data_IF_593276914336
#
_entry.id   IF_593276914336
#
_cell.length_a   1.000
_cell.length_b   1.000
_cell.length_c   1.000
_cell.angle_alpha   90.00
_cell.angle_beta   90.00
_cell.angle_gamma   90.00
#
_symmetry.space_group_name_H-M   'P 1'
#
loop_
_entity.id
_entity.type
_entity.pdbx_description
1 polymer ?
#
# COMPACT_ATOMS: atom_id res chain seq x y z
N UNK A 1 -33.77 -9.07 14.59
CA UNK A 1 -32.49 -9.69 14.89
C UNK A 1 -31.65 -9.97 16.41
N UNK A 2 -30.80 -10.47 16.49
CA UNK A 2 -30.28 -10.78 18.01
C UNK A 2 -28.96 -9.49 17.98
N UNK A 3 -29.97 -8.35 18.85
CA UNK A 3 -28.69 -7.05 19.04
C UNK A 3 -27.67 -7.91 19.29
N UNK A 4 -25.98 -7.39 19.14
CA UNK A 4 -24.53 -7.91 19.61
C UNK A 4 -24.61 -7.98 21.62
N UNK A 5 -24.39 -8.74 22.12
CA UNK A 5 -23.66 -8.72 23.29
C UNK A 5 -22.31 -7.96 23.25
N UNK A 6 -22.28 -8.04 24.27
CA UNK A 6 -20.90 -6.93 25.17
C UNK A 6 -20.18 -8.13 24.80
N UNK A 7 -18.76 -7.47 23.62
CA UNK A 7 -17.70 -8.19 22.76
C UNK A 7 -17.91 -8.74 22.19
N UNK A 8 -19.31 -9.43 21.52
CA UNK A 8 -19.78 -10.06 21.06
C UNK A 8 -19.35 -9.29 18.70
N UNK A 9 -19.25 -9.64 17.55
CA UNK A 9 -19.08 -9.37 16.70
C UNK A 9 -19.65 -10.11 15.81
N UNK A 10 -19.81 -9.36 14.27
CA UNK A 10 -20.68 -10.47 13.14
C UNK A 10 -19.98 -9.82 11.90
N UNK A 11 -19.74 -10.22 11.16
CA UNK A 11 -19.50 -9.67 9.82
C UNK A 11 -20.67 -9.86 9.18
N UNK A 12 -20.78 -8.66 8.26
CA UNK A 12 -21.83 -8.30 7.25
C UNK A 12 -21.74 -7.69 5.51
N UNK A 13 -21.82 -8.78 4.38
CA UNK A 13 -21.43 -7.96 3.39
C UNK A 13 -22.16 -7.05 3.26
N UNK A 14 -20.97 -5.72 2.97
CA UNK A 14 -21.02 -4.14 2.21
C UNK A 14 -21.14 -4.16 0.82
N UNK A 15 -20.72 -3.36 0.64
CA UNK A 15 -20.49 -2.67 -0.62
C UNK A 15 -18.80 -2.95 -1.31
N UNK A 16 -18.21 -3.41 -0.36
CA UNK A 16 -16.66 -3.72 -0.84
C UNK A 16 -16.18 -4.97 -0.88
N UNK A 17 -15.02 -5.87 -1.48
CA UNK A 17 -15.01 -6.58 -1.46
C UNK A 17 -15.17 -8.01 -0.60
N UNK A 18 -14.30 -7.19 0.73
CA UNK A 18 -14.27 -7.73 2.36
C UNK A 18 -15.94 -7.16 2.95
N UNK A 19 -16.33 -8.53 3.82
CA UNK A 19 -17.11 -8.23 4.53
C UNK A 19 -16.55 -6.54 5.52
N UNK A 20 -17.43 -6.19 6.13
CA UNK A 20 -17.66 -4.83 7.53
C UNK A 20 -17.47 -6.12 8.39
N UNK A 21 -17.29 -5.55 9.61
CA UNK A 21 -17.40 -5.96 10.97
C UNK A 21 -17.96 -4.74 12.07
N UNK A 22 -18.70 -5.66 12.40
CA UNK A 22 -19.67 -5.01 13.48
C UNK A 22 -19.46 -5.31 14.72
N UNK A 23 -19.12 -4.36 15.44
CA UNK A 23 -18.61 -4.89 17.16
C UNK A 23 -19.35 -4.32 17.90
N UNK A 24 -19.81 -5.10 19.05
CA UNK A 24 -20.41 -4.08 20.52
C UNK A 24 -19.04 -4.17 22.03
N UNK A 25 -18.77 -3.31 21.96
CA UNK A 25 -17.63 -3.35 23.44
C UNK A 25 -17.98 -2.53 24.05
N UNK A 26 -18.09 -2.64 25.34
CA UNK A 26 -18.09 -1.76 26.55
C UNK A 26 -19.66 -1.42 26.41
N UNK A 27 -20.85 -1.73 25.77
CA UNK A 27 -21.87 -1.29 24.86
C UNK A 27 -21.68 -0.18 23.90
N UNK A 28 -20.71 0.11 23.51
CA UNK A 28 -20.00 1.25 22.13
C UNK A 28 -20.47 0.28 21.09
N UNK A 29 -21.20 0.38 20.15
CA UNK A 29 -21.43 -0.55 18.33
C UNK A 29 -20.16 0.16 17.65
N UNK A 30 -19.24 -0.39 17.35
CA UNK A 30 -18.38 -0.04 15.71
C UNK A 30 -18.81 -0.65 15.04
N UNK A 31 -18.46 -0.45 13.31
CA UNK A 31 -18.09 -0.54 12.50
C UNK A 31 -16.69 -0.48 11.41
N UNK A 32 -16.82 -1.46 10.45
CA UNK A 32 -15.11 -1.33 10.08
C UNK A 32 -15.63 -0.89 8.82
N UNK A 33 -17.19 -0.03 8.48
CA UNK A 33 -17.20 0.17 6.84
C UNK A 33 -17.01 1.91 6.88
N UNK A 34 -16.42 2.23 5.84
CA UNK A 34 -16.10 3.86 5.51
C UNK A 34 -17.35 4.68 6.32
N UNK A 35 -18.42 4.72 6.12
CA UNK A 35 -19.28 4.83 6.60
C UNK A 35 -19.30 5.47 8.15
N UNK A 36 -19.27 4.71 8.37
CA UNK A 36 -19.06 4.41 10.00
C UNK A 36 -17.61 5.16 10.36
N UNK A 37 -16.88 4.81 10.17
CA UNK A 37 -15.09 5.34 10.46
C UNK A 37 -14.71 6.24 10.21
N UNK A 38 -15.17 7.06 9.43
CA UNK A 38 -14.95 8.37 8.57
C UNK A 38 -15.98 9.56 9.38
N UNK A 39 -17.01 9.15 10.25
CA UNK A 39 -17.71 10.37 11.23
C UNK A 39 -16.83 10.92 12.22
N UNK A 40 -17.41 11.87 12.04
CA UNK A 40 -16.73 12.96 13.04
C UNK A 40 -17.04 13.48 14.25
N UNK A 41 -17.90 12.39 14.69
CA UNK A 41 -18.31 12.61 16.37
C UNK A 41 -17.75 11.70 17.21
N UNK A 42 -18.23 11.71 18.13
CA UNK A 42 -17.55 10.80 19.26
C UNK A 42 -18.42 9.27 18.87
N UNK A 43 -17.42 8.38 19.03
CA UNK A 43 -17.70 7.11 18.65
C UNK A 43 -18.69 6.45 19.07
N UNK A 44 -19.06 6.66 20.41
CA UNK A 44 -20.30 6.58 21.30
C UNK A 44 -21.89 7.21 19.96
N UNK A 45 -21.59 8.03 19.20
CA UNK A 45 -22.45 8.79 18.68
C UNK A 45 -22.64 8.41 17.48
N UNK A 46 -21.28 7.55 16.90
CA UNK A 46 -21.42 7.61 15.28
C UNK A 46 -22.26 5.95 15.05
N UNK A 47 -22.97 6.11 13.91
CA UNK A 47 -23.54 5.11 13.38
C UNK A 47 -23.48 4.50 11.54
N UNK A 48 -24.36 3.92 11.50
CA UNK A 48 -24.06 3.63 9.52
C UNK A 48 -25.48 2.38 9.11
N UNK A 49 -25.50 2.70 7.82
CA UNK A 49 -26.62 1.46 7.38
C UNK A 49 -26.69 0.47 7.96
N UNK A 50 -25.19 -0.28 7.67
CA UNK A 50 -24.85 -1.96 8.60
C UNK A 50 -25.37 -1.50 9.90
N UNK A 51 -24.79 -0.43 11.17
CA UNK A 51 -25.60 -0.91 12.52
C UNK A 51 -27.05 -0.52 12.35
N UNK A 52 -27.42 0.51 11.82
CA UNK A 52 -28.88 0.38 11.54
C UNK A 52 -29.67 -0.84 11.29
N UNK A 53 -28.99 -1.58 9.91
CA UNK A 53 -29.99 -2.75 9.49
C UNK A 53 -30.00 -3.87 10.90
N UNK A 54 -28.59 -3.95 11.44
CA UNK A 54 -28.50 -5.06 12.01
C UNK A 54 -29.88 -4.65 13.61
N UNK A 55 -29.62 -3.41 14.34
CA UNK A 55 -30.09 -2.96 15.54
C UNK A 55 -31.46 -2.68 15.35
N UNK A 56 -32.12 -2.24 14.36
CA UNK A 56 -33.11 -1.60 13.74
C UNK A 56 -33.33 0.09 13.73
N UNK A 57 -33.61 0.91 13.19
CA UNK A 57 -34.10 2.30 13.32
C UNK A 57 -34.04 2.78 14.70
N UNK A 58 -34.72 2.29 15.48
CA UNK A 58 -35.88 2.71 16.83
C UNK A 58 -34.73 2.70 17.88
N UNK A 59 -33.76 0.90 17.67
CA UNK A 59 -33.17 1.22 18.74
C UNK A 59 -31.57 2.00 18.47
N UNK A 60 -31.41 1.96 17.13
CA UNK A 60 -30.07 2.96 17.07
C UNK A 60 -30.02 4.38 17.27
N UNK A 61 -31.92 4.80 16.83
CA UNK A 61 -32.30 6.07 17.34
C UNK A 61 -32.12 6.17 19.22
N UNK A 62 -32.96 5.49 19.54
CA UNK A 62 -32.49 5.35 21.05
C UNK A 62 -30.95 5.60 21.93
N UNK A 63 -30.10 4.64 21.24
CA UNK A 63 -29.19 4.55 21.54
C UNK A 63 -28.05 6.31 21.32
N UNK A 64 -28.42 6.54 20.52
CA UNK A 64 -28.24 7.93 19.68
C UNK A 64 -29.09 9.70 20.80
N UNK A 65 -30.07 8.95 21.51
CA UNK A 65 -30.92 10.15 21.67
C UNK A 65 -31.14 11.26 20.94
N UNK A 66 -31.40 11.19 19.41
CA UNK A 66 -31.72 12.16 18.76
C UNK A 66 -31.96 11.48 17.19
N UNK A 67 -32.71 12.39 16.35
CA UNK A 67 -32.88 11.74 15.44
C UNK A 67 -31.91 11.02 14.12
N UNK A 68 -32.19 9.97 13.61
CA UNK A 68 -30.98 9.68 12.81
C UNK A 68 -30.88 10.65 11.80
N UNK A 69 -29.63 10.62 11.46
CA UNK A 69 -29.21 10.94 9.96
C UNK A 69 -29.39 10.50 9.12
N UNK A 70 -30.56 11.76 8.28
CA UNK A 70 -31.39 10.81 7.38
C UNK A 70 -30.59 9.84 6.18
N UNK A 71 -31.49 9.23 5.72
CA UNK A 71 -30.93 7.82 4.62
C UNK A 71 -30.43 8.79 3.74
N UNK A 72 -29.04 8.62 2.99
CA UNK A 72 -28.79 9.09 1.76
C UNK A 72 -30.24 8.66 0.97
N UNK A 73 -30.90 9.84 0.63
CA UNK A 73 -31.75 9.35 -0.71
C UNK A 73 -31.11 8.86 -1.70
N UNK A 74 -30.88 7.56 -1.98
CA UNK A 74 -31.02 7.37 -3.40
C UNK A 74 -31.86 8.54 -4.36
N UNK A 75 -30.90 9.28 -5.13
CA UNK A 75 -31.77 10.32 -5.94
C UNK A 75 -32.65 8.72 -6.86
N UNK A 76 -34.04 9.32 -6.83
CA UNK A 76 -35.07 8.38 -7.53
C UNK A 76 -34.55 7.51 -8.35
N UNK A 77 -34.77 6.04 -9.13
CA UNK A 77 -34.28 5.56 -10.10
C UNK A 77 -34.51 6.42 -11.23
N UNK A 78 -34.15 7.08 -11.75
CA UNK A 78 -34.16 7.27 -12.84
C UNK A 78 -32.33 7.75 -13.51
N UNK A 79 -31.38 7.55 -12.61
CA UNK A 79 -30.03 7.84 -12.62
C UNK A 79 -29.58 6.40 -14.11
N UNK A 80 -28.87 7.04 -14.68
CA UNK A 80 -27.99 6.81 -15.57
C UNK A 80 -26.91 6.63 -14.18
N UNK A 81 -26.43 5.18 -14.80
CA UNK A 81 -24.87 5.35 -14.05
C UNK A 81 -23.54 6.52 -13.91
N UNK A 82 -23.77 7.24 -12.71
CA UNK A 82 -22.82 8.19 -13.09
C UNK A 82 -21.87 8.29 -13.59
N UNK A 83 -21.48 8.05 -14.96
CA UNK A 83 -19.94 7.86 -15.22
C UNK A 83 -18.80 8.82 -14.59
N UNK A 84 -18.24 8.47 -14.18
CA UNK A 84 -17.03 9.17 -13.26
C UNK A 84 -16.39 10.53 -14.38
N UNK A 85 -15.71 11.27 -13.89
CA UNK A 85 -15.16 12.24 -15.48
C UNK A 85 -14.16 11.56 -15.90
N UNK A 86 -13.76 12.45 -16.76
CA UNK A 86 -13.50 11.76 -18.05
C UNK A 86 -12.02 12.01 -18.24
N UNK A 87 -11.10 11.09 -16.85
CA UNK A 87 -9.74 11.20 -16.29
C UNK A 87 -8.74 10.45 -17.50
N UNK A 88 -7.65 11.45 -17.84
CA UNK A 88 -7.19 10.69 -18.40
C UNK A 88 -5.93 9.64 -17.48
N UNK A 89 -5.64 8.11 -17.83
CA UNK A 89 -4.83 7.69 -16.64
C UNK A 89 -3.29 6.89 -17.60
N UNK A 90 -2.17 6.72 -16.42
CA UNK A 90 -1.15 6.67 -17.18
C UNK A 90 -0.89 5.07 -17.02
N UNK A 91 -0.29 4.81 -18.04
CA UNK A 91 0.37 3.61 -18.01
C UNK A 91 1.84 3.38 -17.09
N UNK A 92 2.53 2.39 -16.80
CA UNK A 92 3.85 2.41 -16.41
C UNK A 92 4.79 2.09 -17.43
N UNK A 93 5.77 2.99 -17.46
CA UNK A 93 7.22 3.09 -17.85
C UNK A 93 7.69 1.60 -17.86
N UNK A 94 8.58 0.97 -18.97
CA UNK A 94 9.40 -0.26 -19.29
C UNK A 94 10.10 -0.17 -18.64
N UNK A 95 11.24 0.81 -19.15
CA UNK A 95 12.43 1.07 -19.13
C UNK A 95 13.01 0.89 -20.48
N UNK A 96 12.45 0.76 -21.72
CA UNK A 96 12.39 0.61 -22.57
C UNK A 96 12.51 1.58 -23.57
N UNK A 97 11.62 2.59 -23.41
CA UNK A 97 11.26 3.25 -24.18
C UNK A 97 12.42 4.41 -23.70
N UNK A 98 12.72 5.54 -24.81
CA UNK A 98 13.24 6.56 -24.53
C UNK A 98 12.83 7.53 -24.11
N UNK A 99 12.60 8.70 -22.97
CA UNK A 99 11.64 9.28 -22.82
C UNK A 99 12.67 11.25 -22.88
N UNK A 100 13.24 11.08 -23.56
CA UNK A 100 14.72 12.72 -23.85
C UNK A 100 13.14 13.23 -24.68
N UNK A 101 13.04 14.76 -23.56
CA UNK A 101 12.28 15.73 -24.38
C UNK A 101 10.46 15.61 -23.70
N UNK A 102 10.31 14.49 -22.74
CA UNK A 102 9.39 14.01 -22.19
C UNK A 102 8.98 15.36 -21.14
N UNK A 103 7.80 16.03 -20.70
CA UNK A 103 7.64 16.61 -19.34
C UNK A 103 7.47 15.50 -18.33
N UNK A 104 8.02 15.83 -16.89
CA UNK A 104 8.29 15.40 -16.20
C UNK A 104 8.12 15.93 -14.64
N UNK A 105 7.24 15.37 -14.43
CA UNK A 105 7.26 16.22 -12.49
C UNK A 105 6.83 14.77 -11.50
N UNK A 106 6.39 15.36 -10.40
CA UNK A 106 6.89 14.42 -9.08
C UNK A 106 5.09 13.36 -9.12
N UNK A 107 5.59 12.36 -8.87
CA UNK A 107 4.25 11.42 -8.77
C UNK A 107 3.85 11.90 -7.63
N UNK A 108 2.99 12.49 -6.80
CA UNK A 108 1.82 12.85 -5.78
C UNK A 108 1.54 11.40 -5.08
N UNK A 109 1.42 11.03 -3.83
CA UNK A 109 0.83 10.24 -3.60
C UNK A 109 -0.29 10.82 -2.09
N UNK A 110 -1.17 11.15 -3.27
CA UNK A 110 -2.16 12.13 -3.07
C UNK A 110 -3.11 11.36 -3.12
N UNK A 111 -4.39 11.92 -2.87
CA UNK A 111 -5.81 11.42 -3.39
C UNK A 111 -6.24 12.47 -4.56
N UNK A 112 -6.14 11.71 -5.93
CA UNK A 112 -7.02 12.26 -6.98
C UNK A 112 -8.16 13.06 -7.22
N UNK A 113 -8.40 14.44 -7.93
CA UNK A 113 -10.00 15.23 -7.39
C UNK A 113 -9.93 15.69 -8.93
N UNK A 114 -10.98 16.09 -9.48
CA UNK A 114 -11.22 16.30 -10.80
C UNK A 114 -11.91 17.49 -9.85
N UNK A 115 -11.50 18.84 -10.67
CA UNK A 115 -12.52 20.11 -10.12
C UNK A 115 -13.33 20.14 -11.54
N UNK A 116 -14.46 20.07 -11.93
CA UNK A 116 -15.51 20.46 -12.52
C UNK A 116 -16.15 21.60 -12.76
N UNK A 117 -15.17 22.67 -12.36
CA UNK A 117 -15.72 24.02 -12.25
C UNK A 117 -16.52 24.71 -10.71
N UNK A 118 -16.79 23.80 -10.48
CA UNK A 118 -17.69 24.14 -9.18
C UNK A 118 -17.68 23.17 -8.16
N UNK A 119 -17.06 21.74 -7.95
CA UNK A 119 -16.51 20.58 -6.75
C UNK A 119 -16.05 19.74 -7.29
N UNK A 120 -15.66 18.96 -6.39
CA UNK A 120 -14.18 18.45 -6.49
C UNK A 120 -15.01 17.11 -6.59
N UNK A 121 -14.75 16.22 -7.52
CA UNK A 121 -15.09 14.70 -7.92
C UNK A 121 -14.18 14.04 -7.89
N UNK A 122 -14.32 12.55 -7.47
CA UNK A 122 -12.82 12.09 -7.34
C UNK A 122 -13.06 10.80 -8.92
N UNK A 123 -12.40 10.24 -9.06
CA UNK A 123 -12.19 9.25 -10.57
C UNK A 123 -13.63 8.53 -10.45
N UNK A 124 -14.22 7.51 -9.64
CA UNK A 124 -15.41 7.45 -10.04
C UNK A 124 -16.35 8.35 -9.87
N UNK A 125 -16.31 9.31 -9.59
CA UNK A 125 -17.41 10.44 -9.96
C UNK A 125 -17.68 10.97 -8.22
N UNK A 126 -17.46 10.11 -7.19
CA UNK A 126 -17.80 10.66 -5.84
C UNK A 126 -17.40 11.71 -5.25
N UNK A 127 -18.03 12.94 -4.80
CA UNK A 127 -18.03 13.98 -4.37
C UNK A 127 -16.84 14.14 -3.16
N UNK A 128 -16.19 15.36 -3.37
CA UNK A 128 -15.61 15.28 -2.04
C UNK A 128 -16.38 16.31 -1.38
N UNK A 129 -16.37 16.41 0.18
CA UNK A 129 -17.57 17.62 0.42
C UNK A 129 -16.07 18.89 1.16
N UNK A 130 -15.55 19.42 0.01
CA UNK A 130 -14.37 20.26 0.42
C UNK A 130 -15.23 21.79 1.17
N UNK A 131 -15.19 22.12 2.16
CA UNK A 131 -15.59 23.92 2.29
C UNK A 131 -15.08 24.62 1.05
N UNK A 132 -16.35 25.53 1.81
CA UNK A 132 -17.00 26.32 0.28
C UNK A 132 -15.54 27.48 -0.16
N UNK A 133 -14.92 28.01 2.10
CA UNK A 133 -13.44 28.95 1.75
C UNK A 133 -12.01 27.91 1.07
N UNK A 134 -12.74 26.52 0.83
CA UNK A 134 -11.30 25.99 0.27
C UNK A 134 -11.31 25.78 -0.98
N UNK A 135 -12.27 25.89 -1.73
CA UNK A 135 -13.15 26.55 -3.48
C UNK A 135 -13.21 27.61 -3.76
N UNK A 136 -13.38 28.33 -3.14
CA UNK A 136 -13.93 30.28 -3.28
C UNK A 136 -12.08 30.47 -4.09
N UNK A 137 -13.03 31.09 -5.00
CA UNK A 137 -11.29 31.46 -5.78
C UNK A 137 -11.20 31.07 -7.18
N UNK A 138 -11.28 29.42 -6.97
CA UNK A 138 -11.07 28.83 -7.95
C UNK A 138 -11.96 28.95 -9.73
N UNK A 139 -11.70 29.10 -10.64
CA UNK A 139 -12.07 29.07 -11.82
C UNK A 139 -12.86 28.07 -12.29
N UNK A 140 -14.19 28.57 -13.31
CA UNK A 140 -15.19 27.33 -14.00
C UNK A 140 -14.46 26.70 -14.98
N UNK A 141 -13.24 26.31 -14.96
CA UNK A 141 -12.37 25.46 -16.08
C UNK A 141 -12.20 24.16 -15.35
N UNK A 142 -12.70 23.00 -15.91
CA UNK A 142 -12.44 21.75 -15.47
C UNK A 142 -10.87 21.37 -15.09
N UNK A 143 -10.47 21.17 -13.99
CA UNK A 143 -9.05 21.45 -13.46
C UNK A 143 -8.45 19.73 -13.19
N UNK A 144 -7.64 18.78 -13.61
CA UNK A 144 -7.06 17.71 -12.98
C UNK A 144 -6.09 17.69 -12.12
N UNK A 145 -5.82 17.11 -10.86
CA UNK A 145 -4.99 17.53 -9.78
C UNK A 145 -5.05 16.27 -9.09
N UNK A 146 -4.22 16.51 -7.71
CA UNK A 146 -4.26 16.01 -6.24
C UNK A 146 -4.49 16.91 -5.23
N UNK A 147 -5.29 16.05 -4.50
CA UNK A 147 -5.50 16.53 -2.87
C UNK A 147 -4.11 15.76 -2.11
N UNK A 148 -3.66 17.02 -1.76
CA UNK A 148 -2.19 16.35 -1.30
C UNK A 148 -1.85 17.24 0.21
N UNK A 149 -1.34 16.57 1.33
CA UNK A 149 -0.65 17.20 2.15
C UNK A 149 0.56 17.46 2.10
N UNK A 150 1.31 16.40 1.62
CA UNK A 150 2.55 16.11 2.10
C UNK A 150 3.16 14.71 1.49
N UNK A 151 4.92 14.49 1.57
CA UNK A 151 5.03 13.11 1.42
C UNK A 151 5.06 12.32 2.10
N UNK A 152 4.87 11.15 1.72
CA UNK A 152 4.20 9.76 3.28
C UNK A 152 3.19 10.14 3.83
N UNK A 153 2.12 10.91 3.47
CA UNK A 153 0.80 11.41 4.28
C UNK A 153 -0.14 11.20 3.35
N UNK A 154 -0.11 9.85 2.57
CA UNK A 154 -1.07 9.69 2.19
C UNK A 154 -2.42 9.45 3.15
N UNK A 155 -2.29 8.27 3.99
CA UNK A 155 -3.32 7.66 5.15
C UNK A 155 -4.28 9.18 5.57
N UNK A 156 -3.57 10.45 6.09
CA UNK A 156 -4.05 11.75 6.56
C UNK A 156 -4.61 12.36 5.54
N UNK A 157 -4.01 12.11 4.27
CA UNK A 157 -4.49 12.67 3.22
C UNK A 157 -6.07 12.26 3.13
N UNK A 158 -6.40 11.13 3.19
CA UNK A 158 -7.99 10.29 2.88
C UNK A 158 -8.22 10.25 3.93
N UNK A 159 -7.78 10.35 5.16
CA UNK A 159 -9.06 10.42 6.38
C UNK A 159 -9.17 11.78 6.40
N UNK A 160 -8.69 12.97 5.85
CA UNK A 160 -9.56 14.46 5.67
C UNK A 160 -10.56 14.45 5.02
N UNK A 161 -10.10 13.98 3.31
CA UNK A 161 -11.03 14.47 2.12
C UNK A 161 -11.82 13.53 2.37
N UNK A 162 -12.28 12.40 2.99
CA UNK A 162 -13.18 11.58 2.50
C UNK A 162 -14.11 11.61 3.40
N UNK A 163 -14.14 13.13 4.64
CA UNK A 163 -15.43 13.25 5.63
C UNK A 163 -15.95 14.02 5.01
N UNK A 164 -16.88 14.04 5.48
CA UNK A 164 -18.75 14.97 4.94
C UNK A 164 -19.23 16.10 5.68
N UNK A 165 -17.91 16.10 6.78
CA UNK A 165 -18.61 17.66 7.61
C UNK A 165 -18.04 18.93 7.42
N UNK A 166 -16.76 19.04 6.25
CA UNK A 166 -16.55 20.14 5.74
C UNK A 166 -15.80 21.15 6.64
N UNK A 167 -14.75 20.22 7.94
CA UNK A 167 -14.34 20.58 8.79
C UNK A 167 -12.80 21.45 8.15
N UNK A 168 -12.44 22.34 9.65
CA UNK A 168 -11.26 22.61 8.85
C UNK A 168 -10.04 21.88 9.18
N UNK A 169 -9.91 21.05 9.09
CA UNK A 169 -8.54 19.92 8.54
C UNK A 169 -8.48 19.86 7.54
N UNK A 170 -9.39 20.49 6.28
CA UNK A 170 -8.86 20.99 5.07
C UNK A 170 -7.98 22.02 4.55
N UNK A 171 -7.68 22.44 5.72
CA UNK A 171 -6.41 23.75 5.94
C UNK A 171 -5.34 22.63 5.80
N UNK A 172 -4.88 21.64 5.91
CA UNK A 172 -3.62 21.27 5.91
C UNK A 172 -3.69 21.03 4.15
N UNK A 173 -4.54 20.69 3.71
CA UNK A 173 -4.23 20.03 2.50
C UNK A 173 -4.49 21.07 1.23
N UNK A 174 -3.96 20.38 -0.01
CA UNK A 174 -3.12 21.89 -0.89
C UNK A 174 -4.11 20.99 -2.58
N UNK A 175 -4.70 21.53 -3.20
CA UNK A 175 -4.67 21.28 -4.22
C UNK A 175 -3.84 21.49 -5.42
N UNK A 176 -2.97 20.18 -6.01
CA UNK A 176 -2.02 19.81 -6.85
C UNK A 176 -2.64 19.94 -8.50
N UNK A 177 -2.69 21.19 -9.20
CA UNK A 177 -3.76 20.81 -10.61
C UNK A 177 -1.70 20.44 -11.32
N UNK A 178 -2.10 19.64 -11.94
CA UNK A 178 -1.25 19.07 -13.04
C UNK A 178 -1.72 19.07 -14.70
N UNK A 179 -3.10 19.01 -14.61
CA UNK A 179 -3.95 19.62 -16.28
C UNK A 179 -4.85 20.27 -16.04
N UNK A 180 -5.15 20.60 -17.41
CA UNK A 180 -6.75 21.35 -17.82
C UNK A 180 -7.48 20.61 -18.92
N UNK A 181 -8.45 19.60 -18.40
CA UNK A 181 -8.90 18.56 -19.29
C UNK A 181 -9.86 19.20 -20.40
N UNK A 182 -10.33 20.61 -19.95
CA UNK A 182 -11.43 21.05 -21.08
C UNK A 182 -10.89 21.52 -21.99
N UNK A 183 -9.48 21.58 -22.37
CA UNK A 183 -8.77 22.11 -23.72
C UNK A 183 -8.58 21.44 -24.14
N UNK A 184 -8.81 21.31 -25.37
CA UNK A 184 -8.33 20.76 -26.62
C UNK A 184 -6.63 20.28 -27.07
N UNK A 185 -5.69 21.66 -26.57
CA UNK A 185 -4.59 21.92 -27.01
C UNK A 185 -3.51 20.42 -26.30
N UNK A 186 -2.54 20.93 -27.13
CA UNK A 186 -1.60 20.16 -26.63
C UNK A 186 -0.55 20.54 -25.17
N UNK A 187 -0.36 19.49 -24.88
CA UNK A 187 0.02 19.34 -23.49
C UNK A 187 0.78 20.77 -23.15
N UNK A 188 1.26 21.10 -23.75
CA UNK A 188 2.69 22.31 -23.51
C UNK A 188 1.68 23.56 -23.16
N UNK A 189 0.49 23.54 -24.18
CA UNK A 189 -0.32 24.62 -24.09
C UNK A 189 -1.28 24.73 -23.17
N UNK A 190 -1.83 23.48 -22.56
CA UNK A 190 -2.83 23.38 -21.29
C UNK A 190 -2.05 23.83 -20.05
N UNK A 191 -0.46 23.43 -20.14
CA UNK A 191 0.24 23.64 -18.92
C UNK A 191 0.54 25.00 -18.64
N UNK A 192 0.72 25.82 -19.89
CA UNK A 192 1.03 27.66 -20.16
C UNK A 192 0.06 28.50 -19.82
N UNK A 193 -1.39 27.52 -20.07
CA UNK A 193 -2.89 28.20 -19.68
C UNK A 193 -2.96 28.17 -18.29
N UNK A 194 -2.63 26.73 -17.52
CA UNK A 194 -2.83 26.82 -16.42
C UNK A 194 -1.45 27.88 -15.66
N UNK A 195 -0.08 27.70 -15.81
CA UNK A 195 0.68 28.77 -15.39
C UNK A 195 0.17 30.28 -15.14
N UNK A 196 -0.25 30.97 -16.69
CA UNK A 196 -0.48 32.08 -16.78
C UNK A 196 -2.00 32.65 -16.15
N UNK A 197 -2.67 31.34 -15.75
CA UNK A 197 -4.06 31.49 -15.14
C UNK A 197 -4.35 31.53 -13.56
N UNK A 198 -3.08 30.92 -13.01
CA UNK A 198 -3.03 30.87 -11.70
C UNK A 198 -2.94 31.79 -11.06
N UNK A 199 -1.92 32.90 -11.20
CA UNK A 199 -1.86 34.23 -10.46
C UNK A 199 -3.36 34.81 -9.88
N UNK A 200 -4.07 34.59 -11.61
CA UNK A 200 -5.63 35.37 -11.34
C UNK A 200 -6.71 34.63 -9.97
N UNK A 201 -6.13 33.23 -9.71
CA UNK A 201 -6.90 32.40 -9.02
C UNK A 201 -6.81 33.02 -8.07
N UNK A 202 -7.84 33.40 -6.95
CA UNK A 202 -7.86 33.82 -5.66
C UNK A 202 -8.26 33.10 -4.61
N UNK A 203 -7.74 31.68 -4.37
CA UNK A 203 -7.13 30.58 -4.23
C UNK A 203 -6.16 30.00 -3.30
N UNK A 204 -6.05 30.07 -1.62
CA UNK A 204 -5.04 30.21 -1.26
C UNK A 204 -4.08 28.25 -0.89
N UNK A 205 -5.02 27.72 -1.30
CA UNK A 205 -4.94 25.96 -1.44
C UNK A 205 -4.83 25.42 -2.42
N UNK A 206 -4.74 26.23 -3.56
CA UNK A 206 -4.57 25.56 -5.14
C UNK A 206 -2.86 25.81 -5.44
N UNK A 207 -2.35 24.96 -6.39
CA UNK A 207 -1.03 25.41 -6.74
C UNK A 207 -1.03 24.54 -8.25
N UNK A 208 0.06 25.00 -9.26
CA UNK A 208 0.23 24.58 -10.05
C UNK A 208 1.73 23.59 -10.25
N UNK A 209 1.30 22.29 -10.04
CA UNK A 209 2.42 21.36 -10.25
C UNK A 209 3.33 21.66 -11.29
N UNK A 210 4.80 21.71 -10.76
CA UNK A 210 5.49 21.89 -11.68
C UNK A 210 6.33 21.33 -12.05
N UNK A 211 5.89 21.32 -14.06
CA UNK A 211 6.96 20.44 -14.62
C UNK A 211 8.41 21.23 -15.53
N UNK A 212 8.67 20.05 -15.64
CA UNK A 212 10.31 20.07 -16.18
C UNK A 212 11.02 19.14 -17.28
N UNK A 213 11.67 19.71 -18.32
CA UNK A 213 11.81 18.66 -19.87
C UNK A 213 12.45 17.63 -18.95
N UNK A 214 12.80 16.22 -19.37
CA UNK A 214 13.55 15.47 -19.12
C UNK A 214 14.27 15.26 -20.33
N UNK A 215 15.94 15.54 -20.20
CA UNK A 215 16.67 15.86 -20.94
C UNK A 215 17.36 14.32 -21.33
N UNK A 216 17.22 13.41 -20.47
CA UNK A 216 17.71 11.65 -20.88
C UNK A 216 17.65 10.76 -20.00
N UNK A 217 17.84 9.85 -19.80
CA UNK A 217 17.45 9.21 -18.72
C UNK A 217 18.23 8.78 -17.76
N UNK A 218 19.47 9.71 -18.02
CA UNK A 218 20.49 9.86 -16.66
C UNK A 218 19.67 10.92 -15.64
N UNK A 219 19.39 11.91 -16.51
CA UNK A 219 18.29 13.08 -15.70
C UNK A 219 17.27 12.49 -15.20
N UNK A 220 16.27 11.33 -15.82
CA UNK A 220 15.37 10.84 -15.45
C UNK A 220 15.67 9.90 -14.18
N UNK A 221 16.57 8.94 -13.90
CA UNK A 221 17.38 8.60 -13.14
C UNK A 221 17.68 8.96 -11.85
N UNK A 222 18.14 10.30 -12.08
CA UNK A 222 18.94 11.39 -11.26
C UNK A 222 17.61 11.88 -10.49
N UNK A 223 16.86 12.43 -11.27
CA UNK A 223 15.54 12.66 -10.67
C UNK A 223 14.69 12.26 -9.72
N UNK A 224 14.58 10.96 -10.41
CA UNK A 224 13.71 9.67 -9.35
C UNK A 224 14.51 9.42 -8.43
N UNK A 225 15.64 9.49 -8.36
CA UNK A 225 16.23 8.72 -6.85
C UNK A 225 16.09 10.41 -5.98
N UNK A 226 16.07 11.62 -6.26
CA UNK A 226 16.45 12.42 -5.62
C UNK A 226 14.91 12.65 -4.92
N UNK A 227 13.57 12.48 -5.73
CA UNK A 227 12.58 12.69 -5.52
C UNK A 227 12.36 11.31 -3.88
N UNK A 228 13.02 10.37 -4.62
CA UNK A 228 12.48 8.98 -3.58
C UNK A 228 13.47 9.16 -2.32
N UNK A 229 14.53 10.25 -2.30
CA UNK A 229 15.70 9.97 -1.12
C UNK A 229 14.72 11.35 -0.48
N UNK A 230 13.79 12.01 -1.25
CA UNK A 230 12.89 13.06 0.04
C UNK A 230 11.48 12.75 0.05
N UNK A 231 11.47 11.04 -0.41
CA UNK A 231 10.20 10.41 0.02
C UNK A 231 9.01 10.64 -0.86
N UNK A 232 9.12 11.28 -1.60
CA UNK A 232 7.91 10.88 -2.69
C UNK A 232 7.68 9.79 -3.62
N UNK A 233 6.70 9.13 -4.26
CA UNK A 233 6.66 8.16 -4.80
C UNK A 233 6.67 7.70 -6.04
N UNK A 234 7.43 8.97 -7.05
CA UNK A 234 8.07 8.44 -8.43
C UNK A 234 8.17 9.84 -9.31
N UNK A 235 7.97 9.87 -10.30
CA UNK A 235 7.49 10.60 -11.16
C UNK A 235 6.68 10.28 -12.40
N UNK A 236 5.91 11.15 -12.92
CA UNK A 236 5.06 11.29 -13.83
C UNK A 236 5.60 11.94 -14.96
N UNK A 237 5.26 11.25 -16.49
CA UNK A 237 5.85 12.12 -17.47
C UNK A 237 5.04 12.19 -19.00
N UNK A 238 4.87 12.76 -19.63
CA UNK A 238 3.83 13.30 -20.42
C UNK A 238 4.77 13.31 -21.78
N UNK A 239 4.08 12.94 -22.64
CA UNK A 239 4.67 12.76 -23.86
C UNK A 239 4.52 14.48 -24.35
N UNK A 240 5.08 15.28 -25.12
CA UNK A 240 5.39 16.42 -25.67
C UNK A 240 3.71 16.39 -27.08
N UNK A 241 3.14 17.88 -27.04
CA UNK A 241 2.42 17.84 -28.06
C UNK A 241 1.07 16.48 -27.85
N UNK A 242 1.51 16.29 -26.80
CA UNK A 242 0.02 15.32 -26.43
C UNK A 242 -1.48 15.84 -26.05
N UNK A 243 -2.34 15.59 -26.69
CA UNK A 243 -3.86 15.52 -26.19
C UNK A 243 -4.22 14.95 -24.99
N UNK A 244 -5.17 15.72 -24.34
CA UNK A 244 -6.06 15.40 -23.11
C UNK A 244 -7.13 14.52 -23.51
N UNK A 245 -6.83 12.65 -23.79
CA UNK A 245 -7.73 11.76 -24.11
C UNK A 245 -8.08 10.36 -22.72
N UNK A 246 -9.38 10.82 -22.48
CA UNK A 246 -9.86 9.95 -21.23
C UNK A 246 -9.69 8.32 -21.17
N UNK A 247 -9.18 7.79 -20.11
CA UNK A 247 -9.32 6.19 -20.31
C UNK A 247 -7.51 6.14 -20.17
N UNK A 248 -7.17 5.06 -20.16
CA UNK A 248 -6.06 4.59 -19.87
C UNK A 248 -4.84 4.94 -21.94
N UNK A 249 -3.60 5.47 -21.54
CA UNK A 249 -2.82 6.19 -22.24
C UNK A 249 -1.57 5.95 -22.28
N UNK A 250 -0.68 5.26 -23.28
CA UNK A 250 0.67 5.68 -23.47
C UNK A 250 1.42 7.12 -23.38
N UNK A 251 0.78 8.18 -23.73
CA UNK A 251 0.79 9.00 -23.64
C UNK A 251 1.38 10.06 -22.17
N UNK A 252 0.96 9.29 -21.12
CA UNK A 252 1.16 9.45 -20.10
C UNK A 252 1.90 8.45 -19.08
N UNK A 253 2.34 8.64 -18.67
CA UNK A 253 3.65 7.32 -18.10
C UNK A 253 3.79 7.49 -16.75
N UNK A 254 3.75 6.53 -15.62
CA UNK A 254 3.94 6.68 -14.16
C UNK A 254 5.71 5.51 -14.35
N UNK A 255 6.36 6.74 -13.64
CA UNK A 255 7.70 5.89 -13.63
C UNK A 255 8.21 5.65 -11.72
N UNK A 256 8.68 4.50 -11.28
CA UNK A 256 8.63 4.27 -10.18
C UNK A 256 9.97 3.12 -10.15
N UNK A 257 10.38 3.49 -8.84
CA UNK A 257 12.06 2.76 -8.79
C UNK A 257 11.50 1.96 -8.54
N UNK A 258 11.57 -0.07 -8.28
CA UNK A 258 11.27 -1.47 -8.58
C UNK A 258 12.56 -1.67 -7.25
N UNK A 259 12.04 -2.31 -6.59
CA UNK A 259 13.26 -2.76 -5.89
C UNK A 259 12.91 -4.44 -6.07
N UNK A 260 14.29 -5.06 -5.88
CA UNK A 260 14.22 -6.60 -6.19
C UNK A 260 14.17 -7.28 -4.62
N UNK A 261 13.29 -8.48 -4.69
CA UNK A 261 13.55 -9.04 -3.04
C UNK A 261 13.56 -10.27 -3.28
N UNK A 262 13.43 -11.62 -2.63
CA UNK A 262 13.38 -12.95 -2.89
C UNK A 262 12.66 -13.00 -1.59
N UNK A 263 11.83 -13.94 -1.85
CA UNK A 263 10.95 -14.80 -1.08
C UNK A 263 10.50 -16.05 -1.60
N UNK A 264 10.48 -16.94 -0.55
CA UNK A 264 9.78 -18.80 -0.30
C UNK A 264 8.67 -18.70 -0.64
N UNK A 265 8.53 -19.42 -1.70
CA UNK A 265 6.69 -19.82 -1.82
C UNK A 265 6.38 -20.57 -0.70
N UNK A 266 5.17 -20.43 -0.18
CA UNK A 266 5.04 -21.21 0.65
C UNK A 266 3.26 -21.87 0.48
N UNK A 267 2.67 -21.20 -0.29
CA UNK A 267 1.42 -21.70 -1.21
C UNK A 267 1.01 -21.26 -2.20
N UNK A 268 0.00 -21.93 -2.77
CA UNK A 268 -0.63 -21.62 -4.28
C UNK A 268 -2.18 -21.35 -4.08
N UNK A 269 -2.25 -20.26 -3.95
CA UNK A 269 -4.05 -19.72 -4.75
C UNK A 269 -4.62 -19.42 -5.41
N UNK A 270 -5.99 -20.30 -5.90
CA UNK A 270 -6.72 -20.43 -6.93
C UNK A 270 -6.99 -19.39 -8.20
N UNK A 271 -6.92 -19.42 -8.73
CA UNK A 271 -7.19 -17.97 -10.06
C UNK A 271 -8.50 -18.14 -9.99
N UNK A 272 -9.40 -16.59 -10.13
CA UNK A 272 -10.66 -16.40 -10.40
C UNK A 272 -10.68 -16.03 -11.94
N UNK A 273 -12.00 -15.95 -12.70
CA UNK A 273 -11.94 -15.19 -14.24
C UNK A 273 -11.05 -15.92 -15.28
N UNK A 274 -10.45 -14.72 -15.31
CA UNK A 274 -9.77 -15.97 -16.57
C UNK A 274 -8.50 -16.49 -16.23
N UNK A 275 -8.25 -16.31 -14.78
CA UNK A 275 -7.83 -17.66 -14.52
C UNK A 275 -8.58 -18.67 -13.81
N UNK A 276 -9.35 -18.53 -13.52
CA UNK A 276 -10.15 -19.88 -13.30
C UNK A 276 -9.39 -21.51 -13.61
N UNK A 277 -9.25 -22.33 -12.44
CA UNK A 277 -8.65 -23.83 -12.72
C UNK A 277 -7.33 -23.36 -12.96
N UNK A 278 -6.15 -22.47 -12.67
CA UNK A 278 -4.88 -22.06 -12.75
C UNK A 278 -4.61 -21.42 -11.33
N UNK A 279 -3.06 -21.20 -11.47
CA UNK A 279 -2.91 -20.09 -10.43
C UNK A 279 -3.24 -18.46 -10.78
N UNK A 280 -3.59 -18.43 -9.62
CA UNK A 280 -4.18 -17.17 -9.62
C UNK A 280 -2.91 -16.83 -8.56
N UNK A 281 -2.29 -16.52 -7.25
CA UNK A 281 -1.28 -16.12 -6.92
C UNK A 281 -0.17 -17.22 -5.82
N UNK A 282 0.93 -16.78 -6.44
CA UNK A 282 1.84 -17.62 -4.57
C UNK A 282 1.65 -16.60 -3.42
N UNK A 283 1.37 -16.90 -2.84
CA UNK A 283 2.12 -17.15 -1.21
C UNK A 283 2.91 -17.15 -0.64
N UNK A 284 3.96 -16.29 -0.62
CA UNK A 284 5.46 -16.20 -0.06
C UNK A 284 5.82 -15.24 1.43
N UNK A 285 7.09 -16.12 1.91
CA UNK A 285 7.42 -15.48 2.88
C UNK A 285 9.24 -14.93 2.91
N UNK A 286 8.91 -13.65 3.14
CA UNK A 286 10.28 -13.01 3.19
C UNK A 286 11.34 -13.84 4.16
N UNK A 287 12.86 -13.47 4.23
CA UNK A 287 13.67 -13.91 5.59
C UNK A 287 13.06 -13.62 6.74
N UNK A 288 12.76 -12.41 6.97
CA UNK A 288 12.09 -11.97 8.11
C UNK A 288 10.95 -12.84 8.66
N UNK A 289 10.26 -13.24 8.22
CA UNK A 289 9.25 -14.28 8.85
C UNK A 289 8.09 -13.43 8.23
N UNK A 290 7.62 -12.30 7.40
CA UNK A 290 6.55 -11.64 7.04
C UNK A 290 5.86 -12.53 5.70
N UNK A 291 4.88 -13.00 5.21
CA UNK A 291 3.89 -13.77 4.78
C UNK A 291 3.10 -12.17 3.67
N UNK A 292 3.29 -12.44 2.60
CA UNK A 292 2.28 -11.84 1.79
C UNK A 292 2.16 -12.54 0.11
N UNK A 293 0.86 -12.25 -0.67
CA UNK A 293 0.87 -13.03 -1.77
C UNK A 293 1.44 -11.86 -2.98
N UNK A 294 2.07 -12.85 -4.36
CA UNK A 294 2.35 -12.43 -5.56
C UNK A 294 1.02 -12.89 -6.14
N UNK A 295 0.62 -11.87 -7.42
CA UNK A 295 -0.64 -12.14 -8.02
C UNK A 295 -0.37 -12.22 -9.62
N UNK A 296 0.73 -11.46 -9.76
CA UNK A 296 1.26 -10.85 -11.06
C UNK A 296 2.55 -10.86 -11.22
N UNK A 297 3.04 -10.64 -12.57
CA UNK A 297 4.13 -11.20 -13.56
C UNK A 297 4.42 -12.70 -13.73
N UNK A 298 3.37 -13.29 -13.64
CA UNK A 298 3.19 -15.04 -13.97
C UNK A 298 2.84 -14.92 -15.61
N UNK A 299 3.56 -15.64 -16.47
CA UNK A 299 3.23 -15.86 -17.64
C UNK A 299 2.27 -16.95 -17.94
N UNK A 300 1.37 -17.23 -19.02
CA UNK A 300 0.03 -18.19 -18.49
C UNK A 300 0.83 -19.75 -18.51
N UNK A 301 2.46 -19.86 -19.14
CA UNK A 301 2.80 -20.88 -18.97
C UNK A 301 2.81 -21.21 -17.01
N UNK A 302 3.23 -20.15 -16.67
CA UNK A 302 4.45 -19.91 -15.36
C UNK A 302 2.52 -20.27 -14.46
N UNK A 303 1.72 -19.70 -15.11
CA UNK A 303 0.15 -20.17 -14.23
C UNK A 303 -0.23 -21.57 -14.41
N UNK A 304 -0.23 -22.35 -15.83
CA UNK A 304 -0.39 -23.46 -15.88
C UNK A 304 0.36 -24.73 -14.94
N UNK A 305 1.63 -24.21 -14.74
CA UNK A 305 2.82 -24.68 -14.26
C UNK A 305 3.38 -23.24 -13.45
N UNK A 306 2.87 -23.81 -11.76
CA UNK A 306 3.21 -22.67 -10.91
C UNK A 306 4.77 -22.60 -10.61
N UNK A 307 5.66 -21.88 -9.53
CA UNK A 307 6.63 -22.39 -8.73
C UNK A 307 6.53 -23.30 -7.05
N UNK A 308 7.07 -24.12 -7.67
CA UNK A 308 6.80 -25.31 -6.46
C UNK A 308 6.92 -24.82 -5.35
N UNK A 309 6.23 -25.17 -3.80
CA UNK A 309 6.34 -24.81 -2.67
C UNK A 309 7.58 -25.13 -2.16
N UNK A 310 8.34 -23.98 -1.66
CA UNK A 310 10.04 -24.07 -1.50
C UNK A 310 10.69 -23.69 -2.15
N UNK A 311 10.29 -23.35 -3.43
CA UNK A 311 11.39 -22.20 -4.09
C UNK A 311 11.09 -20.79 -3.87
N UNK A 312 12.27 -20.59 -4.38
CA UNK A 312 12.92 -19.08 -3.44
C UNK A 312 12.64 -18.02 -4.82
N UNK A 313 11.73 -17.38 -5.07
CA UNK A 313 11.47 -16.34 -6.32
C UNK A 313 12.37 -15.04 -6.17
N UNK A 314 12.35 -14.58 -6.69
CA UNK A 314 12.80 -12.84 -7.20
C UNK A 314 11.56 -12.80 -7.80
N UNK A 315 10.89 -11.70 -6.76
CA UNK A 315 9.95 -10.32 -7.15
C UNK A 315 9.96 -9.11 -7.11
N UNK A 316 10.02 -8.02 -7.90
CA UNK A 316 9.92 -6.76 -8.16
C UNK A 316 8.75 -6.14 -6.80
N UNK A 317 8.68 -4.91 -6.45
CA UNK A 317 7.86 -4.49 -5.27
C UNK A 317 8.28 -2.97 -5.62
N UNK A 318 7.28 -1.90 -5.89
CA UNK A 318 7.89 -0.27 -5.38
C UNK A 318 8.02 0.05 -4.01
N UNK A 319 7.49 -0.05 -2.95
CA UNK A 319 7.54 0.34 -1.56
C UNK A 319 7.36 -0.81 -0.73
N UNK A 320 7.77 -0.20 0.46
CA UNK A 320 7.08 -1.02 1.90
C UNK A 320 5.83 -0.49 2.42
N UNK A 321 5.15 -1.13 2.78
CA UNK A 321 4.11 -0.60 4.13
C UNK A 321 4.79 -0.32 5.40
N UNK A 322 3.96 0.37 6.38
CA UNK A 322 4.43 0.74 7.26
C UNK A 322 4.54 -0.95 8.75
N UNK A 323 4.13 -1.49 7.87
CA UNK A 323 3.85 -3.24 8.42
C UNK A 323 5.53 -3.78 7.83
N UNK A 324 6.34 -3.39 6.92
CA UNK A 324 7.19 -3.76 6.48
C UNK A 324 7.45 -4.92 5.08
N UNK A 325 5.78 -4.86 4.39
CA UNK A 325 5.28 -5.77 3.46
C UNK A 325 5.69 -4.81 2.20
N UNK A 326 6.22 -5.56 1.27
CA UNK A 326 6.06 -5.25 -0.33
C UNK A 326 4.91 -4.63 -0.60
N UNK A 327 4.30 -3.75 -1.27
CA UNK A 327 3.26 -2.99 -1.69
C UNK A 327 3.73 -3.21 -3.54
N UNK A 328 2.35 -3.78 -3.65
CA UNK A 328 2.54 -4.09 -5.48
C UNK A 328 3.65 -5.02 -5.98
N UNK A 329 3.48 -6.25 -5.10
CA UNK A 329 4.59 -6.74 -5.68
C UNK A 329 4.37 -7.39 -6.96
N UNK A 330 5.30 -8.04 -8.14
CA UNK A 330 5.24 -8.76 -9.10
C UNK A 330 6.28 -9.99 -9.27
N UNK A 331 5.89 -11.00 -9.85
CA UNK A 331 7.47 -12.03 -9.86
C UNK A 331 7.77 -11.58 -11.08
N UNK A 332 8.92 -11.97 -10.54
CA UNK A 332 10.37 -12.01 -12.17
C UNK A 332 10.77 -13.20 -12.53
N UNK A 333 11.03 -14.17 -11.39
CA UNK A 333 12.01 -15.25 -12.29
C UNK A 333 11.64 -16.31 -10.72
N UNK A 334 12.24 -17.86 -11.21
CA UNK A 334 12.02 -18.63 -10.40
C UNK A 334 13.98 -18.15 -10.11
N UNK A 335 14.74 -18.26 -8.43
CA UNK A 335 16.15 -18.14 -8.69
C UNK A 335 16.47 -19.37 -8.95
N UNK A 336 17.76 -19.53 -9.99
CA UNK A 336 18.10 -20.65 -10.63
C UNK A 336 19.61 -20.87 -10.00
N UNK A 337 19.73 -19.79 -9.24
CA UNK A 337 21.09 -20.09 -8.34
C UNK A 337 20.99 -20.83 -7.41
N UNK A 338 20.32 -22.09 -7.09
CA UNK A 338 20.38 -22.93 -5.92
C UNK A 338 19.94 -24.59 -6.65
N UNK A 339 20.95 -25.43 -6.71
CA UNK A 339 20.58 -26.52 -7.58
C UNK A 339 19.56 -26.60 -6.62
N UNK A 340 18.44 -27.79 -7.00
CA UNK A 340 17.46 -28.16 -6.50
C UNK A 340 17.74 -29.29 -5.41
N UNK A 341 17.29 -28.68 -3.97
CA UNK A 341 17.79 -29.09 -3.07
C UNK A 341 16.52 -30.61 -3.07
N UNK A 342 17.20 -31.57 -3.57
CA UNK A 342 16.63 -32.86 -2.89
C UNK A 342 16.18 -32.92 -2.02
N UNK A 343 15.01 -33.25 -1.51
CA UNK A 343 15.02 -33.74 0.09
C UNK A 343 15.55 -34.50 0.41
N UNK A 344 16.65 -34.75 0.83
CA UNK A 344 17.45 -35.68 1.52
C UNK A 344 17.72 -35.36 3.06
N UNK A 345 17.60 -36.16 3.85
CA UNK A 345 17.49 -36.22 5.83
C UNK A 345 18.76 -35.64 5.86
N UNK A 346 19.05 -34.72 7.02
CA UNK A 346 19.72 -33.95 7.78
C UNK A 346 21.22 -34.61 7.61
N UNK A 347 22.39 -34.27 7.18
CA UNK A 347 23.98 -34.37 8.01
C UNK A 347 23.38 -33.40 9.11
N UNK A 348 23.92 -33.58 10.27
CA UNK A 348 24.80 -32.78 11.66
C UNK A 348 25.96 -32.22 11.02
N UNK A 349 25.24 -30.59 11.22
CA UNK A 349 26.47 -29.75 11.42
C UNK A 349 27.15 -29.72 12.64
N UNK A 350 28.57 -29.36 12.84
CA UNK A 350 29.03 -29.59 13.82
C UNK A 350 28.57 -28.14 14.68
N UNK A 351 29.39 -27.83 16.03
CA UNK A 351 29.34 -27.08 16.89
C UNK A 351 29.47 -25.33 16.30
N UNK A 352 28.68 -24.87 16.19
CA UNK A 352 29.46 -22.79 15.62
C UNK A 352 29.97 -22.18 16.92
N UNK A 353 31.21 -22.04 16.80
CA UNK A 353 32.06 -21.05 17.29
C UNK A 353 32.02 -19.97 17.41
N UNK A 354 31.92 -18.73 18.59
CA UNK A 354 31.78 -17.30 18.46
C UNK A 354 32.93 -17.29 19.74
N UNK A 355 33.90 -15.90 19.51
CA UNK A 355 34.92 -15.30 20.52
C UNK A 355 34.60 -13.44 20.87
N UNK A 356 35.21 -13.78 21.69
CA UNK A 356 35.29 -12.48 22.24
C UNK A 356 36.27 -12.25 23.65
N UNK A 357 37.67 -11.31 23.19
CA UNK A 357 38.57 -11.29 23.67
C UNK A 357 39.31 -12.88 23.67
N UNK A 358 39.72 -12.69 25.18
CA UNK A 358 40.20 -14.56 25.47
C UNK A 358 38.94 -15.36 25.97
N UNK A 359 37.17 -14.78 25.31
CA UNK A 359 36.70 -16.25 25.73
C UNK A 359 36.00 -16.97 24.68
N UNK A 360 35.58 -17.86 24.50
CA UNK A 360 35.07 -18.50 23.50
C UNK A 360 33.72 -18.96 23.89
N UNK A 361 32.93 -19.23 23.30
CA UNK A 361 31.52 -20.02 22.84
C UNK A 361 31.03 -20.33 21.67
N UNK A 362 30.50 -21.89 22.29
CA UNK A 362 30.03 -23.07 21.26
C UNK A 362 28.36 -23.28 21.19
N UNK A 363 28.14 -22.88 20.08
CA UNK A 363 26.74 -23.61 20.45
C UNK A 363 26.36 -24.85 19.22
N UNK A 364 25.62 -26.35 19.28
CA UNK A 364 25.14 -27.58 18.35
C UNK A 364 23.88 -27.02 18.30
N UNK A 365 23.15 -27.87 17.88
CA UNK A 365 21.89 -28.34 17.82
C UNK A 365 21.73 -30.03 17.12
N UNK A 366 21.17 -30.87 17.95
CA UNK A 366 21.09 -31.97 17.17
C UNK A 366 20.13 -32.53 17.84
N UNK A 367 19.54 -32.47 16.78
CA UNK A 367 17.57 -33.04 16.79
C UNK A 367 16.95 -32.02 17.75
N UNK A 368 16.54 -32.56 18.52
CA UNK A 368 15.60 -31.57 20.18
C UNK A 368 16.46 -31.43 20.87
N UNK A 369 18.15 -31.15 20.92
CA UNK A 369 19.13 -30.80 22.11
C UNK A 369 20.06 -30.07 21.22
N UNK A 370 19.85 -28.80 22.26
CA UNK A 370 20.90 -27.56 22.24
C UNK A 370 21.90 -27.80 23.62
N UNK A 371 23.18 -27.76 22.75
CA UNK A 371 24.41 -28.09 23.43
C UNK A 371 24.84 -26.79 24.05
N UNK A 372 25.76 -26.08 24.67
CA UNK A 372 26.20 -24.97 25.06
C UNK A 372 27.75 -25.31 25.23
N UNK A 373 28.91 -25.00 25.06
CA UNK A 373 30.16 -25.20 25.61
C UNK A 373 30.86 -23.69 25.99
N UNK A 374 31.12 -23.08 26.90
CA UNK A 374 32.21 -22.13 27.35
C UNK A 374 33.27 -22.02 27.77
N UNK A 375 34.35 -21.30 27.58
CA UNK A 375 35.33 -21.17 28.30
C UNK A 375 36.74 -19.98 27.96
N UNK A 376 37.48 -20.10 28.56
CA UNK A 376 38.88 -18.97 28.22
C UNK A 376 39.49 -20.11 26.85
N UNK A 377 39.61 -19.51 25.86
CA UNK A 377 40.63 -19.44 24.90
C UNK A 377 42.13 -20.49 24.88
N UNK A 378 41.97 -21.61 24.49
CA UNK A 378 42.71 -22.54 25.05
C UNK A 378 42.59 -23.50 26.54
N UNK A 379 41.64 -23.89 26.63
CA UNK A 379 40.83 -24.42 27.88
C UNK A 379 40.29 -25.36 27.65
N UNK A 380 39.62 -26.30 27.98
CA UNK A 380 38.50 -27.41 28.28
C UNK A 380 37.12 -26.82 27.90
N UNK A 381 36.81 -25.80 28.70
CA UNK A 381 35.28 -24.93 28.96
C UNK A 381 34.74 -25.78 29.77
N UNK A 382 33.15 -25.33 29.69
CA UNK A 382 32.16 -26.10 30.56
C UNK A 382 30.62 -26.15 29.45
N UNK A 383 30.35 -27.25 29.13
CA UNK A 383 29.14 -28.01 28.80
C UNK A 383 28.03 -27.92 29.19
N UNK A 384 27.59 -27.57 28.63
CA UNK A 384 25.42 -27.61 29.19
C UNK A 384 25.00 -27.89 27.89
N UNK A 385 23.97 -29.01 28.07
CA UNK A 385 22.79 -29.55 26.65
C UNK A 385 21.54 -29.47 27.43
N UNK A 386 20.46 -29.03 26.71
CA UNK A 386 19.38 -28.84 26.71
C UNK A 386 18.47 -29.82 25.66
N UNK A 387 17.40 -30.28 26.30
CA UNK A 387 16.55 -30.93 25.07
C UNK A 387 15.00 -30.48 25.35
N UNK A 388 14.47 -30.12 24.00
CA UNK A 388 13.08 -29.76 24.33
C UNK A 388 12.64 -30.69 23.45
N UNK A 389 10.90 -30.65 23.79
CA UNK A 389 9.24 -31.19 23.47
C UNK A 389 9.62 -31.33 21.72
N UNK A 390 10.65 -30.41 21.17
CA UNK A 390 9.98 -30.34 19.83
C UNK A 390 11.58 -29.98 18.82
N UNK A 391 12.04 -30.41 17.58
CA UNK A 391 13.15 -29.81 17.11
C UNK A 391 12.72 -28.48 16.84
N UNK A 392 11.73 -27.85 16.15
CA UNK A 392 11.46 -26.04 16.51
C UNK A 392 11.55 -25.88 17.07
N UNK A 393 11.17 -25.86 18.78
CA UNK A 393 11.42 -25.60 20.00
C UNK A 393 13.22 -25.33 20.46
N UNK A 394 13.92 -26.22 20.18
CA UNK A 394 15.15 -26.54 19.83
C UNK A 394 15.85 -25.39 18.88
N UNK A 395 15.31 -25.33 17.69
CA UNK A 395 16.12 -24.39 16.81
C UNK A 395 15.73 -22.84 17.22
N UNK A 396 14.39 -22.78 17.50
CA UNK A 396 13.90 -21.41 18.57
C UNK A 396 15.32 -20.84 19.40
N UNK A 397 15.29 -21.84 20.33
CA UNK A 397 16.35 -21.42 21.45
C UNK A 397 17.78 -21.55 20.92
N UNK A 398 17.54 -22.09 20.47
CA UNK A 398 19.64 -22.30 19.29
C UNK A 398 19.69 -20.77 18.92
N UNK A 399 18.89 -20.27 18.13
CA UNK A 399 18.53 -19.31 17.28
C UNK A 399 18.67 -18.01 18.12
N UNK A 400 17.76 -17.84 19.10
CA UNK A 400 18.17 -17.26 20.28
C UNK A 400 19.07 -17.04 21.41
N UNK A 401 20.02 -17.89 21.34
CA UNK A 401 20.98 -18.02 22.14
C UNK A 401 22.57 -17.39 21.33
N UNK A 402 22.70 -17.39 20.19
CA UNK A 402 23.17 -17.45 18.81
C UNK A 402 22.95 -15.04 18.97
N UNK A 403 21.77 -15.00 18.71
CA UNK A 403 21.38 -13.64 19.11
C UNK A 403 22.04 -12.71 20.15
N UNK A 404 21.35 -13.46 21.38
CA UNK A 404 21.80 -13.14 22.69
C UNK A 404 23.39 -12.78 22.68
N UNK A 405 24.72 -13.56 22.18
CA UNK A 405 25.78 -13.34 22.01
C UNK A 405 26.52 -12.43 21.49
N UNK A 406 26.22 -12.78 20.28
CA UNK A 406 26.42 -11.25 19.33
C UNK A 406 25.78 -10.37 20.11
N UNK A 407 24.63 -10.03 20.24
CA UNK A 407 24.30 -8.73 21.26
C UNK A 407 25.49 -8.44 22.12
N UNK A 408 26.11 -9.53 22.49
CA UNK A 408 27.34 -9.24 23.50
C UNK A 408 28.63 -9.09 23.30
N UNK A 409 28.67 -9.23 22.24
CA UNK A 409 29.77 -8.94 21.36
C UNK A 409 30.75 -9.92 21.04
N UNK A 410 30.06 -11.08 20.95
CA UNK A 410 30.73 -12.41 20.56
C UNK A 410 30.26 -12.43 18.85
N UNK A 411 31.90 -12.71 18.67
CA UNK A 411 31.88 -12.42 16.68
C UNK A 411 32.03 -14.18 16.90
N UNK A 412 31.37 -14.40 15.34
CA UNK A 412 31.60 -16.13 14.63
C UNK A 412 32.87 -16.15 14.47
N UNK A 413 33.48 -17.70 14.41
CA UNK A 413 34.96 -17.97 13.94
C UNK A 413 34.38 -19.00 13.10
N UNK A 414 34.94 -18.76 11.56
CA UNK A 414 34.61 -19.79 10.61
C UNK A 414 35.22 -21.12 10.60
#
# INVERSE_FOLDING_TARGET
MPDLADGESVEVQGSGSKPYVLKNTGGVYACTCPAWRNQSVGIERRTCKHLRKLRGDAAEEARLGGALPAKPVKAAADGEEVAGPPVLLAESWDNAQNLAGWWMSEKLDGVRAYWDGKQFLSRQGNLYHAPDWFTQGLPDTPLDGELWIGRKQFQRTVSIVRRQDKNELWKEVRFLVFDAPGRAEPFEDRLQFLKASFPGWQNSYTEVLAHAACHDTEHLRAELKRIETLGGEGLMLRQPGSKYVAGRSSTLLKVKSFLDAEAVVTGHEPGKGKHAGRLGAVTVKLPNGKAFSVGTGFSDHERANPPPIGTTITFRYQELSDGGIPRFPSFLRVRTDTAPVIVVAPPTGGPRRFEVDEKFWEVALVGTTVTTRWGKIGTAGQEKAKEFASEEKARKEYDKLIVEKTGKGYAPVS
#
